data_IF_091393593446
#
_entry.id   IF_091393593446
#
_cell.length_a   1.000
_cell.length_b   1.000
_cell.length_c   1.000
_cell.angle_alpha   90.00
_cell.angle_beta   90.00
_cell.angle_gamma   90.00
#
_symmetry.space_group_name_H-M   'P 1'
#
loop_
_entity.id
_entity.type
_entity.pdbx_description
1 polymer ?
#
# COMPACT_ATOMS: atom_id res chain seq x y z
N UNK A 1 28.72 58.61 28.44
CA UNK A 1 28.69 56.91 28.65
C UNK A 1 27.13 56.63 27.62
N UNK A 2 27.61 55.97 26.27
CA UNK A 2 26.69 55.83 24.82
C UNK A 2 25.73 54.32 25.39
N UNK A 3 24.87 53.83 25.60
CA UNK A 3 24.76 52.80 25.42
C UNK A 3 24.71 52.08 23.79
N UNK A 4 25.20 50.50 23.71
CA UNK A 4 25.18 50.23 23.02
C UNK A 4 23.59 49.19 22.57
N UNK A 5 23.25 49.79 21.71
CA UNK A 5 22.31 48.71 21.18
C UNK A 5 21.90 47.19 20.50
N UNK A 6 22.44 46.21 21.29
CA UNK A 6 22.83 45.02 20.11
C UNK A 6 21.17 44.69 19.74
N UNK A 7 21.36 44.32 18.76
CA UNK A 7 19.64 43.99 17.95
C UNK A 7 20.45 42.30 17.50
N UNK A 8 19.46 42.05 18.01
CA UNK A 8 19.74 40.32 18.08
C UNK A 8 18.67 40.37 16.63
N UNK A 9 19.43 39.59 15.73
CA UNK A 9 18.41 39.44 14.08
C UNK A 9 17.95 37.96 14.63
N UNK A 10 16.79 37.72 14.43
CA UNK A 10 16.01 36.18 14.90
C UNK A 10 15.62 35.66 13.45
N UNK A 11 16.95 34.89 12.95
CA UNK A 11 16.30 33.94 11.83
C UNK A 11 15.61 33.25 11.71
N UNK A 12 14.45 33.20 11.73
CA UNK A 12 13.28 32.09 11.04
C UNK A 12 13.33 31.04 10.13
N UNK A 13 13.68 30.15 10.55
CA UNK A 13 14.32 28.72 9.47
C UNK A 13 12.41 28.44 9.69
N UNK A 14 12.43 28.66 8.11
CA UNK A 14 11.11 28.24 7.62
C UNK A 14 11.38 26.81 6.85
N UNK A 15 10.98 25.85 7.64
CA UNK A 15 11.20 24.29 7.22
C UNK A 15 10.19 24.20 6.18
N UNK A 16 10.44 24.08 4.69
CA UNK A 16 9.81 23.66 3.81
C UNK A 16 9.59 22.16 3.99
N UNK A 17 8.28 21.91 4.38
CA UNK A 17 7.72 20.46 4.28
C UNK A 17 7.84 20.50 2.28
N UNK A 18 8.64 19.33 1.68
CA UNK A 18 8.52 19.05 0.96
C UNK A 18 7.55 17.64 0.37
N UNK A 19 6.38 18.10 -0.37
CA UNK A 19 5.26 17.01 -0.82
C UNK A 19 6.11 16.41 -1.26
N UNK A 20 6.24 15.10 -1.03
CA UNK A 20 7.14 13.76 -1.80
C UNK A 20 5.58 13.60 -2.85
N UNK A 21 6.03 13.77 -4.24
CA UNK A 21 5.01 13.38 -5.08
C UNK A 21 4.95 11.46 -5.39
N UNK A 22 3.35 10.91 -5.50
CA UNK A 22 3.10 9.72 -5.89
C UNK A 22 4.52 9.08 -6.39
N UNK A 23 4.64 7.94 -5.84
CA UNK A 23 5.90 7.04 -6.27
C UNK A 23 5.17 6.24 -7.24
N UNK A 24 5.67 6.35 -8.65
CA UNK A 24 5.05 5.27 -9.92
C UNK A 24 5.65 3.87 -9.67
N UNK A 25 4.57 2.88 -9.89
CA UNK A 25 5.24 1.57 -9.60
C UNK A 25 6.24 1.22 -10.50
N UNK A 26 7.14 1.59 -11.43
CA UNK A 26 8.35 1.60 -11.75
C UNK A 26 9.26 2.10 -10.80
N UNK A 27 8.86 3.10 -10.53
CA UNK A 27 9.96 3.95 -9.19
C UNK A 27 10.32 2.97 -7.84
N UNK A 28 9.45 1.62 -7.84
CA UNK A 28 9.53 1.39 -6.22
C UNK A 28 10.16 0.78 -5.82
N UNK A 29 11.26 0.89 -4.90
CA UNK A 29 12.58 0.37 -4.22
C UNK A 29 11.82 -0.56 -3.40
N UNK A 30 12.57 -1.99 -3.52
CA UNK A 30 12.37 -2.80 -2.60
C UNK A 30 13.64 -2.90 -1.83
N UNK A 31 13.40 -3.47 -0.13
CA UNK A 31 14.32 -3.57 0.52
C UNK A 31 14.69 -5.08 1.04
N UNK A 32 15.52 -5.28 2.11
CA UNK A 32 15.31 -6.74 2.59
C UNK A 32 13.77 -7.06 2.68
N UNK A 33 13.81 -8.26 2.35
CA UNK A 33 12.44 -9.66 2.20
C UNK A 33 11.45 -8.58 1.56
N UNK A 34 11.58 -8.09 0.58
CA UNK A 34 10.43 -7.23 -0.04
C UNK A 34 9.99 -5.73 0.59
N UNK A 35 10.20 -5.38 1.50
CA UNK A 35 9.68 -4.30 2.64
C UNK A 35 9.92 -2.91 1.51
N UNK A 36 8.47 -2.23 1.45
CA UNK A 36 8.90 -0.66 0.74
C UNK A 36 8.71 0.35 1.66
N UNK A 37 9.92 0.60 2.26
CA UNK A 37 10.28 1.56 3.13
C UNK A 37 9.39 3.01 2.71
N UNK A 38 9.50 3.68 1.75
CA UNK A 38 8.75 4.46 1.25
C UNK A 38 7.82 4.74 1.48
N UNK A 39 6.80 5.60 1.56
CA UNK A 39 5.05 5.75 1.25
C UNK A 39 5.05 6.05 -0.15
N UNK A 40 4.02 5.43 -0.89
CA UNK A 40 3.56 5.50 -2.07
C UNK A 40 3.20 7.08 -2.40
N UNK A 41 2.23 7.62 -1.65
CA UNK A 41 1.68 8.81 -1.73
C UNK A 41 2.89 10.07 -1.04
N UNK A 42 3.15 9.72 0.29
CA UNK A 42 3.54 10.87 1.54
C UNK A 42 2.37 11.21 2.04
N UNK A 43 1.25 10.70 1.77
CA UNK A 43 -0.07 10.78 2.79
C UNK A 43 -0.29 9.95 3.69
N UNK A 44 -0.57 10.11 4.64
CA UNK A 44 -1.90 9.06 5.56
C UNK A 44 -2.43 7.95 4.81
N UNK A 45 -2.12 6.56 5.17
CA UNK A 45 -3.68 6.01 4.35
C UNK A 45 -4.63 5.98 5.56
N UNK A 46 -5.93 5.74 4.60
CA UNK A 46 -7.39 5.99 5.65
C UNK A 46 -7.84 4.63 5.87
N UNK A 47 -8.13 3.95 7.42
CA UNK A 47 -7.73 2.45 7.48
C UNK A 47 -9.53 2.24 7.22
N UNK A 48 -10.66 3.07 7.19
CA UNK A 48 -11.73 2.47 6.69
C UNK A 48 -11.92 2.92 5.03
N UNK A 49 -11.58 3.47 4.33
CA UNK A 49 -11.29 3.16 3.02
C UNK A 49 -10.14 1.64 2.61
N UNK A 50 -9.49 1.69 3.15
CA UNK A 50 -8.92 0.13 3.67
C UNK A 50 -9.91 -0.48 3.21
N UNK A 51 -10.60 -0.90 4.30
CA UNK A 51 -11.58 -2.08 4.33
C UNK A 51 -12.34 -1.89 3.43
N UNK A 52 -12.65 -0.65 3.09
CA UNK A 52 -13.45 -0.64 1.88
C UNK A 52 -12.95 -1.56 0.58
N UNK A 53 -11.57 -1.09 -0.02
CA UNK A 53 -10.68 -1.23 -1.19
C UNK A 53 -10.86 -2.88 -0.71
N UNK A 54 -10.77 -4.07 0.52
CA UNK A 54 -10.16 -5.24 0.84
C UNK A 54 -11.92 -5.53 0.75
N UNK A 55 -13.05 -5.41 0.80
CA UNK A 55 -14.46 -5.77 0.83
C UNK A 55 -15.07 -6.01 -0.59
N UNK A 56 -14.47 -4.37 -1.57
CA UNK A 56 -14.86 -4.53 -2.57
C UNK A 56 -14.64 -5.17 -3.69
N UNK A 57 -15.17 -6.29 -4.73
CA UNK A 57 -14.72 -7.35 -5.57
C UNK A 57 -14.39 -6.69 -6.68
N UNK A 58 -14.74 -5.97 -7.07
CA UNK A 58 -14.24 -4.95 -8.38
C UNK A 58 -13.18 -3.62 -8.37
N UNK A 59 -12.64 -4.32 -6.95
CA UNK A 59 -10.91 -3.03 -6.45
C UNK A 59 -10.14 -4.00 -5.97
N UNK A 60 -9.82 -3.99 -4.73
CA UNK A 60 -9.25 -5.15 -4.23
C UNK A 60 -9.33 -6.89 -3.88
N UNK A 61 -10.51 -6.74 -3.61
CA UNK A 61 -11.49 -8.01 -3.54
C UNK A 61 -10.38 -8.61 -2.29
N UNK A 62 -10.03 -8.86 -1.73
CA UNK A 62 -9.23 -9.38 -0.66
C UNK A 62 -9.50 -10.40 -0.05
N UNK A 63 -10.39 -10.15 0.85
CA UNK A 63 -11.54 -11.15 1.13
C UNK A 63 -11.90 -12.68 0.52
N UNK A 64 -11.80 -12.55 -0.79
CA UNK A 64 -12.19 -13.77 -1.82
C UNK A 64 -10.98 -14.57 -1.56
N UNK A 65 -9.87 -14.08 -1.42
CA UNK A 65 -8.70 -15.25 -0.43
C UNK A 65 -8.38 -15.23 0.69
N UNK A 66 -8.54 -14.00 1.84
CA UNK A 66 -7.96 -14.30 3.09
C UNK A 66 -9.26 -13.90 4.10
N UNK A 67 -9.35 -14.82 5.16
CA UNK A 67 -10.05 -14.62 6.33
C UNK A 67 -10.09 -13.68 7.15
N UNK A 68 -11.05 -12.25 7.56
CA UNK A 68 -10.49 -11.09 8.24
C UNK A 68 -11.85 -10.91 9.05
N UNK A 69 -11.53 -10.92 10.33
CA UNK A 69 -12.61 -10.74 11.40
C UNK A 69 -13.84 -9.64 11.52
N UNK A 70 -12.55 -8.67 11.47
CA UNK A 70 -13.04 -7.09 11.12
C UNK A 70 -13.88 -7.03 10.08
N UNK A 71 -14.01 -7.93 8.93
CA UNK A 71 -15.12 -7.63 7.77
C UNK A 71 -15.63 -8.53 7.47
N UNK A 72 -16.33 -9.69 8.80
CA UNK A 72 -17.24 -10.38 8.77
C UNK A 72 -18.69 -10.28 8.40
N UNK A 73 -19.22 -8.56 8.22
CA UNK A 73 -20.38 -7.64 7.39
C UNK A 73 -20.30 -8.08 5.82
N UNK A 74 -19.02 -8.58 5.64
CA UNK A 74 -19.13 -8.78 4.12
C UNK A 74 -18.79 -10.69 3.59
N UNK A 75 -19.33 -11.00 2.79
CA UNK A 75 -19.83 -12.45 2.85
C UNK A 75 -19.10 -12.87 1.86
N UNK A 76 -18.51 -14.57 1.90
CA UNK A 76 -17.78 -15.22 1.20
C UNK A 76 -16.30 -15.13 1.46
N UNK A 77 -15.36 -14.97 2.96
CA UNK A 77 -14.27 -15.30 2.39
C UNK A 77 -13.31 -16.40 2.15
N UNK A 78 -12.56 -16.25 1.75
CA UNK A 78 -11.46 -17.27 1.35
C UNK A 78 -10.61 -17.66 2.47
N UNK A 79 -10.39 -19.25 1.92
CA UNK A 79 -9.14 -19.31 2.44
C UNK A 79 -7.84 -19.84 2.21
N UNK A 80 -7.88 -19.27 1.06
CA UNK A 80 -6.45 -19.63 -0.30
C UNK A 80 -5.63 -18.66 0.75
N UNK A 81 -5.39 -17.80 1.35
CA UNK A 81 -4.73 -16.81 1.28
C UNK A 81 -4.75 -17.01 3.33
N UNK A 82 -3.54 -16.70 3.90
CA UNK A 82 -3.65 -16.95 5.82
C UNK A 82 -4.72 -15.85 6.43
N UNK A 83 -5.19 -16.68 7.48
CA UNK A 83 -6.13 -15.14 8.35
C UNK A 83 -5.17 -13.80 8.07
N UNK A 84 -5.95 -12.93 7.74
CA UNK A 84 -5.28 -11.31 8.30
C UNK A 84 -5.51 -10.90 9.55
N UNK A 85 -6.23 -11.50 10.74
CA UNK A 85 -6.26 -11.17 11.99
C UNK A 85 -4.59 -11.15 12.44
N UNK A 86 -4.37 -10.16 13.58
CA UNK A 86 -2.88 -9.74 13.67
C UNK A 86 -2.00 -9.73 12.60
N UNK A 87 -2.41 -9.29 11.30
CA UNK A 87 -1.23 -8.67 10.63
C UNK A 87 -0.55 -7.74 10.85
N UNK A 88 -0.99 -6.86 11.64
CA UNK A 88 -0.36 -5.28 12.01
C UNK A 88 0.30 -5.51 13.17
N UNK A 89 0.66 -6.63 13.78
CA UNK A 89 1.58 -7.32 15.02
C UNK A 89 2.43 -8.62 14.16
N UNK A 90 2.17 -9.06 13.49
CA UNK A 90 3.12 -9.80 12.48
C UNK A 90 4.01 -8.98 11.34
N UNK A 91 3.71 -8.04 10.58
CA UNK A 91 4.31 -7.06 9.60
C UNK A 91 4.50 -5.47 9.96
N UNK A 92 5.86 -5.25 9.58
CA UNK A 92 5.83 -3.69 9.71
C UNK A 92 4.92 -3.16 8.71
N UNK A 93 4.49 -1.83 8.63
CA UNK A 93 3.85 -0.93 7.41
C UNK A 93 4.42 -1.16 6.17
N UNK A 94 6.04 -1.12 6.31
CA UNK A 94 6.72 -1.21 5.23
C UNK A 94 6.74 -2.13 4.55
N UNK A 95 6.65 -3.80 5.13
CA UNK A 95 6.44 -5.14 4.47
C UNK A 95 5.00 -4.80 4.22
N UNK A 96 3.90 -4.81 4.67
CA UNK A 96 2.56 -5.09 4.31
C UNK A 96 2.49 -4.32 2.76
N UNK A 97 2.96 -3.16 3.06
CA UNK A 97 3.40 -2.28 1.45
C UNK A 97 3.83 -2.80 0.80
N UNK A 98 5.06 -3.83 1.03
CA UNK A 98 5.60 -4.39 -0.05
C UNK A 98 4.82 -5.43 -0.59
N UNK A 99 4.20 -6.29 0.40
CA UNK A 99 3.15 -7.57 0.00
C UNK A 99 2.18 -6.97 -1.01
N UNK A 100 1.83 -5.81 -0.78
CA UNK A 100 0.47 -5.31 -1.37
C UNK A 100 1.22 -4.73 -2.87
N UNK A 101 2.45 -4.19 -2.91
CA UNK A 101 2.90 -3.58 -4.25
C UNK A 101 3.02 -4.99 -4.80
N UNK A 102 4.00 -6.07 -4.52
CA UNK A 102 4.69 -6.77 -5.29
C UNK A 102 4.51 -8.32 -4.14
N UNK A 103 3.53 -8.94 -3.82
CA UNK A 103 4.41 -9.92 -2.92
C UNK A 103 4.94 -11.18 -3.08
N UNK A 104 5.41 -11.42 -4.64
CA UNK A 104 6.14 -11.85 -5.36
C UNK A 104 7.69 -11.91 -4.78
N UNK A 105 7.65 -10.60 -4.13
CA UNK A 105 9.49 -10.04 -3.53
C UNK A 105 9.46 -10.69 -2.10
N UNK A 106 8.52 -11.26 -1.94
CA UNK A 106 8.79 -12.21 -0.42
C UNK A 106 8.64 -13.31 -0.29
N UNK A 107 7.06 -13.63 -0.89
CA UNK A 107 7.38 -15.02 -1.46
C UNK A 107 6.73 -15.46 -3.20
N UNK A 108 8.34 -16.35 -3.53
CA UNK A 108 8.08 -16.26 -4.49
C UNK A 108 7.61 -17.37 -5.26
N UNK A 109 6.60 -17.08 -6.26
CA UNK A 109 5.47 -18.73 -6.69
C UNK A 109 4.13 -18.36 -5.74
N UNK A 110 3.88 -16.90 -4.88
CA UNK A 110 2.46 -16.89 -4.46
C UNK A 110 1.67 -16.34 -5.24
N UNK A 111 0.51 -16.90 -4.76
CA UNK A 111 -0.70 -16.96 -6.41
C UNK A 111 -1.15 -15.25 -5.77
N UNK A 112 -0.48 -14.61 -4.35
CA UNK A 112 -1.12 -13.42 -4.09
C UNK A 112 -1.02 -12.42 -5.52
N UNK A 113 -1.62 -11.16 -6.06
CA UNK A 113 -1.52 -10.12 -7.41
C UNK A 113 -0.61 -9.39 -6.71
N UNK A 114 0.30 -9.17 -7.49
CA UNK A 114 0.72 -7.52 -7.46
C UNK A 114 -0.14 -6.58 -7.74
N UNK A 115 -0.40 -5.68 -6.63
CA UNK A 115 -1.96 -4.92 -6.79
C UNK A 115 -1.21 -3.34 -7.67
N UNK A 116 0.27 -3.34 -7.07
CA UNK A 116 0.95 -1.41 -7.81
C UNK A 116 2.22 -2.03 -8.57
N UNK A 117 1.72 -2.93 -9.93
CA UNK A 117 2.45 -3.07 -10.72
C UNK A 117 1.91 -3.22 -12.37
N UNK A 118 2.88 -2.61 -13.21
CA UNK A 118 2.34 -2.55 -14.46
C UNK A 118 3.36 -3.14 -15.51
N UNK A 119 3.62 -3.58 -15.17
CA UNK A 119 4.99 -4.15 -16.12
C UNK A 119 5.72 -5.61 -16.00
N UNK A 120 5.75 -6.17 -16.76
CA UNK A 120 6.89 -7.53 -16.93
C UNK A 120 5.53 -8.87 -16.75
N UNK A 121 4.62 -8.69 -16.95
CA UNK A 121 3.64 -9.64 -17.42
C UNK A 121 3.90 -10.52 -18.53
N UNK A 122 3.63 -11.37 -18.77
CA UNK A 122 3.94 -12.26 -20.20
C UNK A 122 3.19 -12.10 -20.74
N UNK A 123 1.51 -12.05 -20.54
CA UNK A 123 0.48 -11.97 -21.35
C UNK A 123 -1.06 -11.49 -20.51
N UNK A 124 -0.68 -9.89 -21.11
CA UNK A 124 -1.94 -9.20 -20.10
C UNK A 124 -2.78 -9.18 -20.91
N UNK A 125 -4.00 -9.29 -20.10
CA UNK A 125 -5.35 -9.08 -21.32
C UNK A 125 -6.47 -9.22 -20.05
N UNK A 126 -7.56 -9.11 -20.74
CA UNK A 126 -8.85 -9.22 -20.14
C UNK A 126 -9.07 -10.72 -20.02
N UNK A 127 -9.21 -10.94 -18.90
CA UNK A 127 -9.73 -12.33 -18.79
C UNK A 127 -10.62 -13.13 -19.14
N UNK A 128 -11.68 -12.41 -19.28
CA UNK A 128 -13.30 -12.56 -19.79
C UNK A 128 -13.36 -12.63 -21.23
N UNK A 129 -13.07 -11.41 -21.88
CA UNK A 129 -12.60 -11.50 -23.49
C UNK A 129 -11.89 -12.44 -23.94
N UNK A 130 -10.76 -12.60 -23.38
CA UNK A 130 -9.47 -12.85 -24.20
C UNK A 130 -8.96 -12.04 -24.93
N UNK A 131 -9.24 -10.71 -25.21
CA UNK A 131 -8.52 -9.25 -25.53
C UNK A 131 -7.22 -9.00 -25.06
N UNK A 132 -6.39 -8.67 -26.15
CA UNK A 132 -5.22 -8.11 -25.43
C UNK A 132 -5.41 -6.99 -24.66
N UNK A 133 -4.99 -6.71 -23.55
CA UNK A 133 -4.57 -5.79 -22.67
C UNK A 133 -3.88 -4.32 -23.53
N UNK A 134 -5.20 -2.96 -22.75
CA UNK A 134 -4.34 -1.62 -23.42
C UNK A 134 -3.43 -1.16 -23.10
N UNK A 135 -2.31 -0.86 -23.79
CA UNK A 135 -1.32 -0.17 -23.47
C UNK A 135 -1.39 1.22 -22.98
N UNK A 136 -0.52 2.15 -21.80
CA UNK A 136 0.02 1.36 -20.85
C UNK A 136 -0.70 1.08 -19.57
N UNK A 137 -0.78 -0.07 -18.97
CA UNK A 137 -1.21 -0.87 -18.35
C UNK A 137 -1.94 -0.40 -16.51
N UNK A 138 -2.65 0.31 -16.13
CA UNK A 138 -3.04 0.68 -15.14
C UNK A 138 -2.60 -0.38 -13.72
N UNK A 139 -1.85 -0.06 -12.76
CA UNK A 139 -2.01 -0.90 -11.08
C UNK A 139 -3.26 -1.32 -11.07
N UNK A 140 -3.59 -2.72 -10.47
CA UNK A 140 -4.93 -2.66 -9.75
C UNK A 140 -5.48 -2.44 -8.50
N UNK A 141 -4.32 -1.47 -8.05
CA UNK A 141 -4.72 -0.36 -6.56
C UNK A 141 -4.32 0.81 -6.92
N UNK A 142 -4.36 1.83 -6.66
CA UNK A 142 -3.80 3.27 -6.86
C UNK A 142 -2.85 3.60 -5.60
N UNK A 143 -1.92 4.28 -5.89
CA UNK A 143 -1.06 4.55 -4.93
C UNK A 143 -1.87 4.73 -3.37
N UNK A 144 -2.52 5.42 -3.74
CA UNK A 144 -3.32 5.91 -2.10
C UNK A 144 -4.31 4.52 -2.06
N UNK A 145 -4.87 3.47 -2.37
CA UNK A 145 -5.24 2.44 -1.73
C UNK A 145 -4.16 1.46 -1.66
N UNK A 146 -3.12 1.62 -1.28
CA UNK A 146 -2.51 0.87 -1.20
C UNK A 146 -2.15 1.02 0.36
N UNK A 147 -1.71 2.60 0.49
CA UNK A 147 -1.39 3.01 1.83
C UNK A 147 -2.89 2.71 2.48
N UNK A 148 -4.07 2.80 2.21
CA UNK A 148 -5.10 2.60 3.27
C UNK A 148 -5.22 1.13 3.15
N UNK A 149 -5.30 0.07 2.82
CA UNK A 149 -5.31 -1.34 2.72
C UNK A 149 -4.26 -1.22 4.01
N UNK A 150 -2.94 -0.76 3.98
CA UNK A 150 -1.84 -0.73 4.92
C UNK A 150 -1.91 -0.67 6.16
N UNK A 151 -2.69 1.28 6.01
CA UNK A 151 -3.39 1.30 7.54
C UNK A 151 -4.14 0.84 7.94
N UNK A 152 -5.33 0.24 6.85
CA UNK A 152 -6.11 -1.08 7.72
C UNK A 152 -5.44 -2.21 8.75
N UNK A 153 -4.73 -2.76 7.94
CA UNK A 153 -3.97 -4.04 8.20
C UNK A 153 -3.10 -3.98 9.68
N UNK A 154 -2.79 -2.70 9.79
CA UNK A 154 -1.27 -1.87 10.77
C UNK A 154 -2.72 -2.19 12.03
N UNK A 155 -3.79 -1.83 11.97
CA UNK A 155 -4.96 -2.16 12.94
C UNK A 155 -5.15 -3.51 13.68
N UNK A 156 -5.05 -4.82 12.60
CA UNK A 156 -5.17 -5.51 13.04
C UNK A 156 -4.50 -6.75 13.84
N UNK A 157 -5.03 -6.35 14.94
CA UNK A 157 -3.83 -6.85 15.93
C UNK A 157 -4.81 -8.63 16.77
N UNK A 158 -3.73 -9.07 16.96
CA UNK A 158 -4.08 -10.18 17.69
C UNK A 158 -4.94 -9.74 19.17
N UNK A 159 -5.93 -10.70 19.09
CA UNK A 159 -6.73 -10.54 20.12
C UNK A 159 -6.92 -11.39 20.92
#
# INVERSE_FOLDING_TARGET
MKPLITTALAVLATSATAIAGEVAPKDVTFGEYGAVEQSLTGKPGDPENGALVMKTKSVGNCISCHEVSALKDAPFHGEIGPILDGAGDRWSEAQLRGLLVNAKKTFPGTMMPAYYKVDGYVRPGDAFTGKAAEEPLPPLLTAQQVEDVVAFLSTQKEQ
#
